data_IF_991303681935
#
_entry.id   IF_991303681935
#
_cell.length_a   1.000
_cell.length_b   1.000
_cell.length_c   1.000
_cell.angle_alpha   90.00
_cell.angle_beta   90.00
_cell.angle_gamma   90.00
#
_symmetry.space_group_name_H-M   'P 1'
#
loop_
_entity.id
_entity.type
_entity.pdbx_description
1 polymer ?
#
# COMPACT_ATOMS: atom_id res chain seq x y z
N UNK A 1 -2.97 18.91 -0.16
CA UNK A 1 -2.75 17.89 0.76
C UNK A 1 -3.38 16.50 -0.16
N UNK A 2 -3.13 15.79 -1.03
CA UNK A 2 -3.27 14.85 -1.29
C UNK A 2 -3.84 13.75 -0.10
N UNK A 3 -4.74 12.69 -0.16
CA UNK A 3 -5.32 11.79 0.92
C UNK A 3 -5.12 10.91 0.41
N UNK A 4 -5.01 9.41 1.02
CA UNK A 4 -5.05 8.51 1.13
C UNK A 4 -5.94 7.89 0.02
N UNK A 5 -6.55 7.15 -1.05
CA UNK A 5 -7.39 6.77 -1.43
C UNK A 5 -7.93 5.24 -0.91
N UNK A 6 -7.19 4.23 -0.50
CA UNK A 6 -7.43 3.31 0.52
C UNK A 6 -5.69 3.51 1.32
N UNK A 7 -6.55 3.16 2.81
CA UNK A 7 -5.36 3.14 3.60
C UNK A 7 -5.94 2.66 4.89
N UNK A 8 -5.02 2.70 5.80
CA UNK A 8 -5.07 1.39 7.20
C UNK A 8 -3.96 1.92 7.64
N UNK A 9 -3.70 2.03 9.68
CA UNK A 9 -3.36 2.22 10.20
C UNK A 9 -2.66 1.05 10.30
N UNK A 10 -1.39 1.27 10.41
CA UNK A 10 -0.71 -0.25 11.41
C UNK A 10 0.64 0.29 12.25
N UNK A 11 0.57 -0.64 13.45
CA UNK A 11 1.76 -0.86 14.42
C UNK A 11 2.54 -1.52 13.66
N UNK A 12 3.93 -0.96 12.98
CA UNK A 12 4.99 -1.37 12.51
C UNK A 12 5.99 -1.93 13.29
N UNK A 13 6.56 -3.11 13.57
CA UNK A 13 7.33 -3.85 14.42
C UNK A 13 9.00 -4.04 13.61
N UNK A 14 10.05 -3.63 13.18
CA UNK A 14 10.83 -3.09 12.73
C UNK A 14 11.76 -4.64 13.29
N UNK A 15 12.91 -5.44 12.67
CA UNK A 15 13.51 -6.27 12.84
C UNK A 15 14.78 -5.89 13.83
N UNK A 16 14.59 -4.77 13.38
CA UNK A 16 15.59 -3.63 14.42
C UNK A 16 15.41 -2.30 14.40
N UNK A 17 15.31 -1.53 15.50
CA UNK A 17 14.80 -0.75 15.96
C UNK A 17 13.63 -0.34 16.64
N UNK A 18 12.59 1.12 16.44
CA UNK A 18 11.82 0.64 17.52
C UNK A 18 10.52 0.54 16.53
N UNK A 19 9.63 -0.14 17.42
CA UNK A 19 7.99 0.10 16.86
C UNK A 19 7.57 1.59 16.20
N UNK A 20 6.82 1.80 15.57
CA UNK A 20 6.05 2.79 15.38
C UNK A 20 4.70 2.70 14.51
N UNK A 21 4.32 3.79 14.66
CA UNK A 21 2.22 4.03 13.61
C UNK A 21 2.47 4.48 12.39
N UNK A 22 2.07 3.91 11.11
CA UNK A 22 2.01 4.81 9.84
C UNK A 22 0.81 4.13 9.18
N UNK A 23 0.27 5.49 8.46
CA UNK A 23 -0.43 5.36 8.26
C UNK A 23 0.07 4.85 6.23
N UNK A 24 -0.41 3.34 6.64
CA UNK A 24 0.12 2.77 4.79
C UNK A 24 -1.17 2.69 3.83
N UNK A 25 -1.04 2.75 2.26
CA UNK A 25 -1.96 2.63 1.57
C UNK A 25 -1.41 2.86 0.43
N UNK A 26 -2.82 3.59 -0.48
CA UNK A 26 -2.46 3.76 -2.22
C UNK A 26 -3.19 4.92 -2.24
N UNK A 27 -1.97 5.98 -2.63
CA UNK A 27 -3.11 7.66 -3.36
C UNK A 27 -3.94 7.10 -4.85
N UNK A 28 -4.65 7.91 -4.78
CA UNK A 28 -5.83 8.12 -6.04
C UNK A 28 -5.14 7.70 -7.14
N UNK A 29 -5.77 6.74 -7.93
CA UNK A 29 -4.60 6.79 -9.35
C UNK A 29 -4.31 7.92 -10.10
N UNK A 30 -3.56 8.29 -11.11
CA UNK A 30 -3.05 9.82 -11.54
C UNK A 30 -2.68 9.31 -12.90
N UNK A 31 -3.16 10.17 -14.32
CA UNK A 31 -2.93 10.02 -15.58
C UNK A 31 -1.46 10.87 -15.53
N UNK A 32 -1.16 9.86 -15.98
CA UNK A 32 0.59 10.77 -16.95
C UNK A 32 0.45 11.14 -17.86
N UNK A 33 1.79 11.75 -18.14
CA UNK A 33 2.12 12.90 -19.55
C UNK A 33 1.57 11.91 -20.62
N UNK A 34 1.93 10.38 -20.50
CA UNK A 34 2.45 9.49 -22.07
C UNK A 34 0.67 9.10 -22.11
N UNK A 35 -0.74 9.50 -21.31
CA UNK A 35 -1.81 8.32 -21.16
C UNK A 35 -1.83 7.42 -20.47
N UNK A 36 -0.87 6.86 -19.78
CA UNK A 36 -0.79 5.59 -18.52
C UNK A 36 -1.05 5.97 -17.38
N UNK A 37 -1.47 5.45 -16.71
CA UNK A 37 -2.59 5.14 -15.18
C UNK A 37 -1.45 5.02 -14.26
N UNK A 38 -0.96 5.60 -13.14
CA UNK A 38 -0.65 5.46 -12.07
C UNK A 38 -0.95 5.34 -10.84
N UNK A 39 -0.46 4.57 -9.28
CA UNK A 39 -1.12 4.93 -8.70
C UNK A 39 0.03 5.11 -7.41
N UNK A 40 0.35 6.09 -6.90
CA UNK A 40 1.34 6.22 -6.04
C UNK A 40 1.31 5.06 -4.34
N UNK A 41 2.22 4.59 -3.98
CA UNK A 41 1.93 3.46 -2.79
C UNK A 41 2.36 4.32 -1.56
N UNK A 42 2.19 4.54 -0.04
CA UNK A 42 2.39 5.11 0.92
C UNK A 42 2.97 3.70 1.67
N UNK A 43 4.43 4.26 2.23
CA UNK A 43 5.45 3.40 2.97
C UNK A 43 6.58 4.03 3.87
N UNK A 44 5.65 4.98 4.42
CA UNK A 44 6.30 5.76 5.01
C UNK A 44 6.81 5.03 6.18
N UNK A 45 8.30 4.98 6.44
CA UNK A 45 9.06 4.44 7.73
C UNK A 45 9.70 2.86 7.50
N UNK A 46 9.06 2.35 5.78
CA UNK A 46 9.07 0.87 6.03
C UNK A 46 10.24 0.93 4.53
N UNK A 47 9.98 1.93 3.77
CA UNK A 47 10.77 1.93 2.52
C UNK A 47 11.08 3.69 2.48
N UNK A 48 12.49 3.85 1.69
CA UNK A 48 12.85 5.00 1.73
C UNK A 48 12.50 5.82 0.28
N UNK A 49 11.84 4.86 -0.83
CA UNK A 49 11.99 5.51 -1.88
C UNK A 49 10.10 5.11 -2.50
N UNK A 50 9.71 6.13 -2.74
CA UNK A 50 8.24 6.07 -3.77
C UNK A 50 8.54 4.38 -4.43
N UNK A 51 6.77 4.30 -4.59
CA UNK A 51 6.61 3.06 -5.50
C UNK A 51 5.46 3.67 -5.68
N UNK A 52 5.35 3.59 -7.51
CA UNK A 52 4.08 3.54 -8.48
C UNK A 52 3.74 2.39 -8.84
N UNK A 53 2.83 1.70 -8.77
CA UNK A 53 1.87 0.58 -9.68
C UNK A 53 2.06 1.52 -10.90
N UNK A 54 1.37 0.92 -11.81
CA UNK A 54 1.07 1.32 -13.70
C UNK A 54 -0.40 0.47 -13.75
N UNK A 55 -1.08 0.97 -14.89
CA UNK A 55 -2.00 0.24 -14.89
C UNK A 55 -2.64 0.89 -16.22
N UNK A 56 -3.45 0.10 -17.25
CA UNK A 56 -4.16 0.89 -18.37
C UNK A 56 -4.98 1.28 -18.29
N UNK A 57 -5.60 1.24 -17.20
CA UNK A 57 -7.16 3.02 -17.37
C UNK A 57 -6.52 3.03 -15.34
N UNK A 58 -7.60 3.70 -15.21
CA UNK A 58 -7.52 3.85 -13.73
C UNK A 58 -7.57 3.10 -12.21
N UNK A 59 -8.84 1.90 -12.92
CA UNK A 59 -9.05 0.54 -12.31
C UNK A 59 -7.75 -0.30 -12.12
N UNK A 60 -7.23 0.14 -13.27
CA UNK A 60 -6.14 -1.15 -13.10
C UNK A 60 -4.68 -0.98 -12.69
N UNK A 61 -4.85 0.08 -12.24
CA UNK A 61 -3.38 0.80 -11.74
C UNK A 61 -3.68 0.77 -10.15
N UNK A 62 -4.89 1.19 -9.81
CA UNK A 62 -5.69 0.73 -8.38
C UNK A 62 -5.52 -0.77 -7.85
N UNK A 63 -5.58 -1.00 -8.59
CA UNK A 63 -5.45 -3.01 -8.61
C UNK A 63 -4.26 -3.60 -8.42
N UNK A 64 -3.13 -2.57 -9.22
CA UNK A 64 -2.19 -3.16 -9.11
C UNK A 64 -0.95 -2.35 -7.95
N UNK A 65 -1.58 -0.99 -7.59
CA UNK A 65 -1.14 -0.54 -6.26
C UNK A 65 -1.31 -1.64 -5.37
N UNK A 66 -2.34 -1.99 -4.98
CA UNK A 66 -2.88 -2.89 -4.16
C UNK A 66 -2.43 -4.11 -3.74
N UNK A 67 -2.06 -4.41 -5.47
CA UNK A 67 -1.37 -5.90 -5.27
C UNK A 67 -0.04 -5.70 -5.05
N UNK A 68 0.83 -4.87 -5.53
CA UNK A 68 2.19 -4.28 -5.08
C UNK A 68 2.54 -3.63 -4.09
N UNK A 69 1.45 -3.81 -3.19
CA UNK A 69 1.33 -2.79 -1.86
C UNK A 69 1.28 -4.71 -0.79
N UNK A 70 0.28 -5.86 -1.34
CA UNK A 70 0.63 -6.47 -0.37
C UNK A 70 1.53 -7.52 -0.86
N UNK A 71 2.24 -7.44 -1.97
CA UNK A 71 3.74 -7.42 -2.17
C UNK A 71 4.82 -7.76 -1.15
N UNK A 72 5.26 -6.06 -1.23
CA UNK A 72 6.08 -5.54 -0.43
C UNK A 72 6.19 -5.72 0.95
N UNK A 73 4.56 -5.68 1.41
CA UNK A 73 4.36 -5.71 3.11
C UNK A 73 4.89 -7.80 3.61
N UNK A 74 4.47 -8.76 2.36
CA UNK A 74 4.52 -9.84 2.25
C UNK A 74 6.07 -10.57 2.51
N UNK A 75 6.83 -9.75 1.74
CA UNK A 75 8.72 -9.38 1.62
C UNK A 75 9.04 -9.02 2.97
N UNK A 76 8.83 -7.62 2.94
CA UNK A 76 9.11 -7.09 4.41
C UNK A 76 9.09 -8.08 5.65
N UNK A 77 7.97 -8.72 5.83
CA UNK A 77 7.35 -10.06 6.61
C UNK A 77 8.34 -11.29 6.66
N UNK A 78 8.83 -11.67 5.54
CA UNK A 78 9.61 -12.95 5.20
C UNK A 78 11.39 -12.51 5.61
N UNK A 79 11.63 -10.90 5.79
CA UNK A 79 13.01 -10.35 6.37
C UNK A 79 12.79 -10.21 7.85
N UNK A 80 11.39 -10.59 8.75
CA UNK A 80 11.91 -10.55 10.11
C UNK A 80 10.90 -9.02 10.65
N UNK A 81 10.32 -8.86 9.63
CA UNK A 81 9.52 -7.48 10.38
C UNK A 81 7.70 -7.88 10.61
N UNK A 82 7.05 -7.09 11.47
CA UNK A 82 5.67 -7.85 12.30
C UNK A 82 4.73 -6.43 12.01
N UNK A 83 3.70 -6.71 11.45
CA UNK A 83 2.52 -6.28 11.59
C UNK A 83 1.17 -6.34 12.17
N UNK A 84 0.77 -5.13 13.18
CA UNK A 84 -0.41 -5.51 13.46
C UNK A 84 -1.11 -4.16 12.80
N UNK A 85 -2.33 -4.89 12.69
CA UNK A 85 -3.49 -4.14 12.60
C UNK A 85 -4.76 -3.59 13.63
N UNK A 86 -4.94 -2.59 13.04
CA UNK A 86 -5.97 -1.60 14.31
C UNK A 86 -7.50 -2.49 14.15
N UNK A 87 -8.17 -2.90 14.96
CA UNK A 87 -9.31 -3.71 15.11
C UNK A 87 -9.50 -4.93 14.29
N UNK A 88 -10.44 -5.45 13.23
CA UNK A 88 -10.81 -6.73 12.84
C UNK A 88 -9.70 -6.62 11.52
N UNK A 89 -9.07 -5.43 11.03
CA UNK A 89 -9.08 -5.40 9.85
C UNK A 89 -7.80 -6.60 9.32
N UNK A 90 -7.70 -7.13 8.45
CA UNK A 90 -6.61 -8.69 7.63
C UNK A 90 -6.22 -7.80 6.42
N UNK A 91 -5.27 -8.87 5.96
CA UNK A 91 -4.33 -8.07 5.12
C UNK A 91 -4.37 -9.45 4.10
N UNK A 92 -5.68 -9.37 3.23
CA UNK A 92 -5.92 -10.02 2.23
C UNK A 92 -5.99 -9.23 1.28
N UNK A 93 -5.08 -9.02 -0.24
CA UNK A 93 -5.53 -8.35 -1.50
C UNK A 93 -7.14 -7.82 -1.74
N UNK A 94 -8.03 -9.36 -1.42
CA UNK A 94 -9.37 -8.96 -0.99
C UNK A 94 -9.91 -8.59 -0.09
N UNK A 95 -9.62 -8.49 0.80
CA UNK A 95 -10.05 -7.05 2.06
C UNK A 95 -9.32 -5.72 1.79
N UNK A 96 -8.27 -5.49 1.01
CA UNK A 96 -8.05 -4.23 0.21
C UNK A 96 -8.52 -3.56 -0.57
N UNK A 97 -9.02 -4.52 -1.77
CA UNK A 97 -9.68 -3.89 -2.93
C UNK A 97 -11.08 -3.48 -2.31
N UNK A 98 -11.88 -2.53 -2.59
CA UNK A 98 -13.04 -2.89 -2.45
C UNK A 98 -13.85 -3.79 -2.82
N UNK A 99 -15.08 -4.35 -2.54
CA UNK A 99 -15.62 -5.66 -3.11
C UNK A 99 -16.83 -4.72 -4.52
N UNK A 100 -16.16 -4.46 -5.79
CA UNK A 100 -16.95 -3.39 -6.84
C UNK A 100 -17.59 -5.23 -7.31
N UNK A 101 -18.72 -5.24 -7.00
CA UNK A 101 -20.07 -6.46 -7.14
C UNK A 101 -20.21 -5.76 -9.06
#
# INVERSE_FOLDING_TARGET
MTELFISRKCMVHPPQGSEFSVLIGVFAPEVTADQAWHCQLSFEGIQDKDRFAYGVDQRHALQMGVEMFWVELSFKTAMGWRFSWFGDERMEPDELLPHWG
#
